data_IF_110343105256
#
_entry.id   IF_110343105256
#
_cell.length_a   1.000
_cell.length_b   1.000
_cell.length_c   1.000
_cell.angle_alpha   90.00
_cell.angle_beta   90.00
_cell.angle_gamma   90.00
#
_symmetry.space_group_name_H-M   'P 1'
#
loop_
_entity.id
_entity.type
_entity.pdbx_description
1 polymer ?
#
# COMPACT_ATOMS: atom_id res chain seq x y z
N UNK A 1 -46.85 -5.54 15.35
CA UNK A 1 -45.88 -5.71 16.53
C UNK A 1 -44.74 -5.58 15.30
N UNK A 2 -44.23 -4.53 15.39
CA UNK A 2 -43.48 -3.35 15.87
C UNK A 2 -43.65 -2.17 14.93
N UNK A 3 -44.16 -0.62 15.72
CA UNK A 3 -44.61 0.69 15.43
C UNK A 3 -43.80 1.57 14.37
N UNK A 4 -44.70 2.65 13.87
CA UNK A 4 -44.42 4.05 13.46
C UNK A 4 -43.07 4.70 14.01
N UNK A 5 -42.31 5.27 13.43
CA UNK A 5 -42.24 6.24 13.74
C UNK A 5 -41.62 7.65 12.67
N UNK A 6 -42.46 8.73 12.63
CA UNK A 6 -42.48 10.09 11.76
C UNK A 6 -41.48 10.93 11.03
N UNK A 7 -41.84 11.44 9.98
CA UNK A 7 -41.01 11.91 9.15
C UNK A 7 -40.37 12.77 9.78
N UNK A 8 -39.35 13.28 9.03
CA UNK A 8 -38.84 14.79 8.53
C UNK A 8 -38.25 14.71 7.10
N UNK A 9 -38.03 15.25 6.23
CA UNK A 9 -37.77 15.71 4.94
C UNK A 9 -37.39 16.96 5.59
N UNK A 10 -35.62 17.41 5.07
CA UNK A 10 -34.89 18.24 5.36
C UNK A 10 -35.44 19.90 4.49
N UNK A 11 -35.55 20.85 5.25
CA UNK A 11 -35.60 21.70 4.30
C UNK A 11 -34.73 22.06 3.39
N UNK A 12 -35.02 22.81 2.20
CA UNK A 12 -34.01 23.25 1.33
C UNK A 12 -32.78 23.94 1.63
N UNK A 13 -31.71 23.06 1.79
CA UNK A 13 -30.50 23.47 1.97
C UNK A 13 -29.92 24.12 1.05
N UNK A 14 -29.45 25.51 1.35
CA UNK A 14 -28.56 26.19 0.60
C UNK A 14 -27.20 25.36 -0.21
N UNK A 15 -26.75 25.77 -1.53
CA UNK A 15 -26.06 24.95 -1.71
C UNK A 15 -24.55 24.90 -1.30
N UNK A 16 -24.18 25.47 -0.12
CA UNK A 16 -23.01 25.92 0.90
C UNK A 16 -23.45 24.46 2.24
N UNK A 17 -24.29 24.48 2.08
CA UNK A 17 -24.50 23.11 3.09
C UNK A 17 -24.24 21.62 2.69
N UNK A 18 -24.21 21.65 1.44
CA UNK A 18 -23.85 20.63 0.84
C UNK A 18 -22.41 20.05 0.37
N UNK A 19 -21.44 21.71 0.94
CA UNK A 19 -20.41 21.36 1.19
C UNK A 19 -19.58 20.58 1.82
N UNK A 20 -20.77 20.68 3.53
CA UNK A 20 -20.30 20.12 4.67
C UNK A 20 -20.71 18.42 4.20
N UNK A 21 -21.76 18.77 3.81
CA UNK A 21 -21.51 16.74 3.65
C UNK A 21 -20.68 15.87 2.81
N UNK A 22 -19.62 16.43 2.25
CA UNK A 22 -18.68 15.39 1.74
C UNK A 22 -17.42 15.89 3.23
N UNK A 23 -17.76 14.68 3.49
CA UNK A 23 -16.98 14.50 4.60
C UNK A 23 -15.35 14.31 4.41
N UNK A 24 -14.72 14.97 5.34
CA UNK A 24 -13.04 15.24 5.27
C UNK A 24 -12.89 13.78 4.66
N UNK A 25 -12.09 13.98 3.51
CA UNK A 25 -11.24 13.15 2.75
C UNK A 25 -10.02 12.96 3.59
N UNK A 26 -9.88 12.41 5.35
CA UNK A 26 -8.89 11.85 5.71
C UNK A 26 -8.74 10.56 5.47
N UNK A 27 -6.96 10.44 6.01
CA UNK A 27 -6.53 8.81 5.97
C UNK A 27 -6.68 8.12 6.77
N UNK A 28 -7.49 6.53 6.51
CA UNK A 28 -8.29 5.98 7.36
C UNK A 28 -7.93 4.91 6.91
N UNK A 29 -7.39 4.63 6.00
CA UNK A 29 -7.10 2.91 5.75
C UNK A 29 -5.90 2.56 5.68
N UNK A 30 -5.17 1.56 5.98
CA UNK A 30 -3.94 0.97 5.68
C UNK A 30 -3.93 0.40 4.39
N UNK A 31 -2.88 1.06 3.96
CA UNK A 31 -2.65 0.12 2.26
C UNK A 31 -2.76 -1.11 2.64
N UNK A 32 -2.71 -2.43 1.78
CA UNK A 32 -2.81 -3.27 1.74
C UNK A 32 -2.11 -4.05 0.43
N UNK A 33 -1.36 -5.20 0.68
CA UNK A 33 -0.42 -5.92 -0.50
C UNK A 33 -1.64 -7.04 -0.77
N UNK A 34 -2.12 -7.90 -1.73
CA UNK A 34 -3.06 -8.46 -1.78
C UNK A 34 -2.90 -9.95 -1.93
N UNK A 35 -2.28 -10.53 -1.87
CA UNK A 35 -1.22 -11.62 -2.12
C UNK A 35 -0.14 -11.68 -0.97
N UNK A 36 0.35 -13.15 -0.63
CA UNK A 36 1.83 -13.43 -0.49
C UNK A 36 2.48 -13.69 -1.47
N UNK A 37 3.59 -13.59 -1.92
CA UNK A 37 4.65 -13.45 -3.34
C UNK A 37 5.04 -14.45 -3.20
N UNK A 38 5.37 -15.25 -4.49
CA UNK A 38 6.43 -16.61 -4.88
C UNK A 38 7.00 -15.40 -6.00
N UNK A 39 8.34 -15.96 -6.25
CA UNK A 39 8.83 -15.45 -7.12
C UNK A 39 10.11 -15.77 -7.81
N UNK A 40 10.32 -14.94 -8.75
CA UNK A 40 12.43 -15.90 -8.91
C UNK A 40 13.66 -14.72 -9.16
N UNK A 41 14.96 -14.95 -8.72
CA UNK A 41 15.66 -13.76 -9.27
C UNK A 41 16.93 -15.00 -9.97
N UNK A 42 17.42 -14.56 -10.64
CA UNK A 42 18.93 -15.15 -11.46
C UNK A 42 20.00 -14.21 -10.83
N UNK A 43 21.23 -15.26 -10.48
CA UNK A 43 22.37 -14.19 -9.90
C UNK A 43 22.76 -12.98 -10.92
N UNK A 44 22.12 -12.94 -11.93
CA UNK A 44 22.90 -11.93 -13.17
C UNK A 44 21.86 -10.48 -13.01
N UNK A 45 20.77 -10.88 -12.41
CA UNK A 45 19.78 -9.87 -12.47
C UNK A 45 19.54 -8.84 -11.20
N UNK A 46 19.50 -7.95 -11.04
CA UNK A 46 19.09 -7.09 -9.64
C UNK A 46 17.71 -7.24 -9.86
N UNK A 47 16.91 -7.82 -10.73
CA UNK A 47 15.33 -7.51 -10.24
C UNK A 47 14.69 -8.51 -10.14
N UNK A 48 13.54 -8.45 -9.07
CA UNK A 48 13.02 -9.95 -8.61
C UNK A 48 11.51 -9.96 -9.31
N UNK A 49 11.46 -11.08 -10.08
CA UNK A 49 10.48 -11.54 -10.91
C UNK A 49 9.13 -12.10 -9.85
N UNK A 50 8.22 -11.44 -9.28
CA UNK A 50 7.22 -11.87 -8.90
C UNK A 50 6.46 -12.30 -9.35
N UNK A 51 5.26 -13.06 -9.32
CA UNK A 51 3.77 -13.71 -9.73
C UNK A 51 3.13 -13.99 -9.16
N UNK A 52 1.95 -12.84 -8.07
CA UNK A 52 2.00 -11.51 -9.00
C UNK A 52 2.91 -10.68 -9.05
N UNK A 53 2.65 -9.30 -10.10
CA UNK A 53 3.36 -8.04 -9.50
C UNK A 53 3.33 -7.48 -8.38
N UNK A 54 4.21 -6.84 -7.57
CA UNK A 54 4.26 -6.14 -6.35
C UNK A 54 3.36 -5.16 -6.51
N UNK A 55 2.37 -4.93 -5.97
CA UNK A 55 1.20 -3.62 -5.88
C UNK A 55 0.60 -3.66 -4.56
N UNK A 56 0.70 -2.37 -4.26
CA UNK A 56 -0.37 -2.26 -2.96
C UNK A 56 -1.48 -0.83 -3.14
N UNK A 57 -2.21 -1.25 -2.77
CA UNK A 57 -3.86 -0.24 -2.98
C UNK A 57 -4.04 0.19 -1.36
N UNK A 58 -4.55 1.14 -1.62
CA UNK A 58 -5.29 1.85 -0.78
C UNK A 58 -6.82 2.02 -0.65
N UNK A 59 -7.38 2.20 0.11
CA UNK A 59 -9.08 2.36 -0.18
C UNK A 59 -9.36 4.19 -0.21
N UNK A 60 -8.34 4.77 0.17
CA UNK A 60 -8.34 6.19 0.49
C UNK A 60 -7.75 6.71 -1.18
N UNK A 61 -7.87 5.79 -2.37
CA UNK A 61 -7.36 6.41 -3.31
C UNK A 61 -8.81 6.27 -4.02
N UNK A 62 -8.94 7.99 -4.94
CA UNK A 62 -7.79 8.31 -5.13
C UNK A 62 -7.21 9.78 -4.82
N UNK A 63 -7.46 9.68 -3.17
CA UNK A 63 -7.06 10.95 -2.86
C UNK A 63 -5.65 11.20 -2.52
N UNK A 64 -5.49 12.62 -3.12
CA UNK A 64 -4.10 12.59 -2.96
C UNK A 64 -3.40 12.45 -1.40
N UNK A 65 -2.16 11.76 -1.44
CA UNK A 65 -1.36 11.32 -0.09
C UNK A 65 -2.12 10.07 0.20
N UNK A 66 -2.89 10.46 1.30
CA UNK A 66 -3.97 9.08 1.72
C UNK A 66 -4.39 8.09 0.62
N UNK A 67 -4.04 8.07 -0.41
CA UNK A 67 -4.86 7.09 -1.35
C UNK A 67 -3.37 6.74 -2.02
N UNK A 68 -2.42 7.41 -2.01
CA UNK A 68 -0.83 7.02 -2.46
C UNK A 68 0.08 6.27 -1.79
N UNK A 69 0.69 5.51 -2.73
CA UNK A 69 1.82 4.43 -1.69
C UNK A 69 3.22 5.49 -1.55
N UNK A 70 3.58 5.66 -0.93
CA UNK A 70 4.50 6.15 -0.82
C UNK A 70 6.27 5.52 -0.48
N UNK A 71 6.04 4.32 0.07
CA UNK A 71 6.92 3.36 -0.39
C UNK A 71 6.83 1.66 0.30
N UNK A 72 8.17 1.17 0.24
CA UNK A 72 7.96 -0.11 0.89
C UNK A 72 8.88 -0.45 1.46
N UNK A 73 8.86 -1.21 2.55
CA UNK A 73 10.02 -1.64 3.45
C UNK A 73 10.38 -3.14 3.50
N UNK A 74 11.24 -3.14 3.57
CA UNK A 74 11.53 -5.06 3.73
C UNK A 74 12.11 -5.06 5.08
N UNK A 75 11.75 -5.98 5.97
CA UNK A 75 12.29 -6.31 7.13
C UNK A 75 12.64 -7.95 7.30
N UNK A 76 13.54 -8.35 7.57
CA UNK A 76 14.16 -9.52 7.66
C UNK A 76 15.77 -9.44 8.50
N UNK A 77 16.45 -10.81 8.69
CA UNK A 77 17.50 -10.63 8.76
C UNK A 77 18.63 -11.09 7.46
N UNK A 78 19.75 -10.32 7.46
CA UNK A 78 20.61 -10.04 6.12
C UNK A 78 19.95 -10.05 5.28
N UNK A 79 18.41 -9.73 4.75
CA UNK A 79 18.01 -9.49 3.48
C UNK A 79 18.80 -8.80 2.80
N UNK A 80 19.32 -9.22 1.40
CA UNK A 80 20.74 -8.17 0.38
C UNK A 80 19.50 -7.41 -1.10
N UNK A 81 18.02 -7.19 -0.38
CA UNK A 81 16.91 -6.24 -1.32
C UNK A 81 16.78 -5.58 -0.45
N UNK A 82 15.95 -4.67 -1.77
CA UNK A 82 14.97 -3.40 -1.37
C UNK A 82 13.82 -3.34 -2.27
N UNK A 83 12.59 -2.55 -1.99
CA UNK A 83 11.51 -2.71 -2.65
C UNK A 83 11.28 -0.68 -3.26
N UNK A 84 11.02 -0.52 -4.10
CA UNK A 84 11.36 0.39 -5.04
C UNK A 84 9.68 0.88 -5.59
N UNK A 85 9.19 1.60 -5.24
CA UNK A 85 8.02 1.97 -5.66
C UNK A 85 7.82 2.78 -7.04
N UNK A 86 7.96 2.28 -8.20
CA UNK A 86 7.35 2.65 -9.91
C UNK A 86 6.62 3.46 -9.64
N UNK A 87 5.40 3.62 -9.34
CA UNK A 87 4.23 4.29 -9.67
C UNK A 87 3.35 4.49 -8.51
N UNK A 88 3.39 5.64 -7.89
CA UNK A 88 3.00 6.07 -5.91
C UNK A 88 1.54 6.06 -6.53
N UNK A 89 0.48 6.56 -7.58
CA UNK A 89 -0.65 6.36 -7.82
C UNK A 89 -1.19 5.05 -8.06
N UNK A 90 -0.74 3.99 -8.67
CA UNK A 90 -0.80 2.71 -9.00
C UNK A 90 -0.46 1.62 -7.82
N UNK A 91 0.39 2.24 -6.68
CA UNK A 91 1.10 1.23 -6.14
C UNK A 91 1.94 0.19 -5.79
N UNK A 92 2.30 0.28 -7.89
CA UNK A 92 3.07 -0.95 -8.26
C UNK A 92 4.81 -0.50 -7.43
N UNK A 93 5.30 -1.68 -7.08
CA UNK A 93 6.42 -1.69 -7.44
C UNK A 93 7.56 -2.95 -7.37
N UNK A 94 8.90 -2.68 -7.69
CA UNK A 94 9.72 -3.80 -7.85
C UNK A 94 10.82 -4.05 -6.26
N UNK A 95 10.99 -5.25 -6.65
CA UNK A 95 11.86 -6.01 -5.75
C UNK A 95 13.50 -5.96 -6.53
N UNK A 96 14.33 -5.34 -5.93
CA UNK A 96 15.92 -5.50 -6.02
C UNK A 96 16.96 -5.40 -5.50
N UNK A 97 17.77 -6.86 -5.65
CA UNK A 97 19.09 -6.90 -5.13
C UNK A 97 19.65 -6.07 -5.21
N UNK A 98 20.16 -5.62 -3.84
CA UNK A 98 21.49 -4.79 -3.44
C UNK A 98 23.07 -5.07 -3.56
N UNK A 99 23.14 -6.39 -3.66
CA UNK A 99 24.30 -6.90 -3.52
C UNK A 99 24.42 -7.92 -4.39
N UNK A 100 25.74 -8.20 -5.20
CA UNK A 100 25.56 -9.70 -6.16
C UNK A 100 24.58 -10.84 -5.26
N UNK A 101 24.37 -11.75 -5.75
CA UNK A 101 23.40 -13.06 -5.31
C UNK A 101 24.11 -14.01 -5.14
N UNK A 102 24.91 -15.16 -4.20
CA UNK A 102 25.50 -15.98 -4.81
C UNK A 102 24.28 -17.46 -4.38
N UNK A 103 23.72 -17.76 -5.28
CA UNK A 103 22.72 -18.82 -5.34
C UNK A 103 23.52 -20.24 -4.74
N UNK A 104 24.94 -20.66 -4.89
CA UNK A 104 25.46 -21.62 -3.90
C UNK A 104 25.07 -21.86 -2.41
N UNK A 105 25.42 -19.95 -2.14
CA UNK A 105 25.42 -19.77 -0.82
C UNK A 105 24.21 -19.85 0.02
N UNK A 106 23.22 -19.30 -0.92
CA UNK A 106 21.63 -19.14 -0.30
C UNK A 106 20.29 -19.20 -1.49
N UNK A 107 20.02 -20.32 -1.83
CA UNK A 107 18.90 -20.23 -2.30
C UNK A 107 17.53 -19.96 -2.46
N UNK A 108 17.24 -19.77 -1.51
CA UNK A 108 15.83 -19.53 -1.04
C UNK A 108 15.83 -18.22 0.12
N UNK A 109 15.31 -16.86 -0.11
CA UNK A 109 14.65 -16.21 0.63
C UNK A 109 13.35 -15.80 0.91
N UNK A 110 13.84 -15.48 2.48
CA UNK A 110 12.12 -15.31 2.86
C UNK A 110 12.46 -14.22 3.94
N UNK A 111 11.27 -13.24 3.77
CA UNK A 111 11.56 -11.96 4.45
C UNK A 111 9.82 -11.76 4.02
N UNK A 112 9.75 -10.46 4.80
CA UNK A 112 8.05 -9.37 5.40
C UNK A 112 8.21 -8.15 4.48
N UNK A 113 7.22 -7.99 3.49
CA UNK A 113 7.01 -6.27 2.90
C UNK A 113 6.23 -5.52 3.67
N UNK A 114 7.16 -4.59 3.92
CA UNK A 114 5.70 -3.56 4.32
C UNK A 114 5.17 -2.48 3.30
N UNK A 115 4.40 -2.36 3.23
CA UNK A 115 3.97 -0.79 2.53
C UNK A 115 3.18 0.27 3.30
N UNK A 116 3.50 1.57 3.11
CA UNK A 116 2.87 2.61 3.70
C UNK A 116 2.66 3.61 2.31
N UNK A 117 1.70 4.81 2.90
CA UNK A 117 0.46 5.54 2.36
C UNK A 117 1.79 6.64 2.61
N UNK A 118 1.49 7.74 1.66
CA UNK A 118 1.62 8.98 2.05
C UNK A 118 1.41 10.21 2.91
N UNK A 119 0.24 9.44 3.46
CA UNK A 119 0.16 9.70 5.12
C UNK A 119 -1.73 11.16 4.67
N UNK A 120 -1.77 12.30 5.30
CA UNK A 120 -2.25 13.54 5.61
C UNK A 120 -1.18 14.12 4.75
N UNK A 121 -1.20 14.74 3.49
CA UNK A 121 -0.56 16.13 3.16
C UNK A 121 0.81 15.86 2.93
N UNK A 122 1.79 17.08 2.40
CA UNK A 122 3.18 16.52 2.18
C UNK A 122 4.25 15.93 3.21
N UNK A 123 3.45 16.52 4.43
CA UNK A 123 4.43 16.09 5.46
C UNK A 123 4.25 14.75 5.90
N UNK A 124 3.61 13.84 5.16
CA UNK A 124 3.56 12.58 5.41
C UNK A 124 2.58 11.83 7.24
N UNK A 125 2.13 13.51 7.33
CA UNK A 125 1.53 13.03 8.99
C UNK A 125 0.57 11.83 8.82
N UNK A 126 0.05 11.20 9.86
CA UNK A 126 -0.76 10.24 9.68
C UNK A 126 -0.66 9.14 8.72
N UNK A 127 0.64 8.67 8.57
CA UNK A 127 0.55 7.92 7.35
C UNK A 127 0.49 6.28 7.85
N UNK A 128 -0.06 5.83 7.36
CA UNK A 128 -0.70 4.05 7.64
C UNK A 128 0.46 3.00 7.38
N UNK A 129 0.23 1.78 7.57
CA UNK A 129 1.45 0.94 6.77
C UNK A 129 0.35 -0.55 6.94
N UNK A 130 1.00 -1.68 6.19
CA UNK A 130 0.68 -3.00 6.45
C UNK A 130 1.86 -3.60 5.61
N UNK A 131 1.83 -5.42 5.60
CA UNK A 131 2.60 -5.97 6.17
C UNK A 131 2.16 -7.23 5.32
N UNK A 132 3.47 -7.65 4.63
CA UNK A 132 2.81 -9.45 3.79
C UNK A 132 4.44 -10.15 3.88
N UNK A 133 4.22 -11.76 3.82
CA UNK A 133 5.41 -12.16 3.57
C UNK A 133 6.05 -12.57 1.72
N UNK A 134 6.74 -12.42 1.62
CA UNK A 134 7.31 -12.64 0.27
C UNK A 134 8.72 -14.05 0.69
N UNK A 135 8.45 -14.95 -0.43
CA UNK A 135 9.39 -15.88 -0.21
C UNK A 135 9.67 -16.78 -2.19
N UNK A 136 11.02 -16.24 -2.54
CA UNK A 136 11.33 -16.54 -3.42
C UNK A 136 12.95 -17.63 -3.65
#
# INVERSE_FOLDING_TARGET
MCHSLLSVSPPRATAQLCRLYHGVKINKHKPWIETTYHGIVTENDDKVLLDPPLIALDKDAPLRYAGEICGFRIHGQNVPFEAVVLDKSTGEGVIRAKDKLDCELQKEHTFTIQAYDCGEGPDGANMKKSHKYVTF
#
